data_IF_087480498989
#
_entry.id   IF_087480498989
#
_cell.length_a   1.000
_cell.length_b   1.000
_cell.length_c   1.000
_cell.angle_alpha   90.00
_cell.angle_beta   90.00
_cell.angle_gamma   90.00
#
_symmetry.space_group_name_H-M   'P 1'
#
loop_
_entity.id
_entity.type
_entity.pdbx_description
1 polymer ?
#
# COMPACT_ATOMS: atom_id res chain seq x y z
N UNK A 1 9.66 20.82 -3.52
CA UNK A 1 8.55 20.66 -3.88
C UNK A 1 8.81 20.85 -5.63
N UNK A 2 8.83 19.87 -6.25
CA UNK A 2 8.65 19.58 -7.66
C UNK A 2 7.92 20.03 -8.70
N UNK A 3 7.88 20.25 -9.93
CA UNK A 3 6.33 21.02 -10.30
C UNK A 3 5.81 20.31 -10.41
N UNK A 4 5.61 19.06 -10.39
CA UNK A 4 4.56 18.22 -10.81
C UNK A 4 3.62 17.65 -9.73
N UNK A 5 4.11 17.98 -8.14
CA UNK A 5 3.12 18.08 -7.24
C UNK A 5 2.12 19.36 -7.15
N UNK A 6 2.21 20.35 -8.24
CA UNK A 6 1.12 21.51 -8.38
C UNK A 6 0.42 21.13 -8.68
N UNK A 7 0.47 19.63 -9.25
CA UNK A 7 -1.08 19.38 -10.35
C UNK A 7 -2.41 19.28 -9.22
N UNK A 8 -3.23 19.99 -9.44
CA UNK A 8 -4.70 19.66 -8.56
C UNK A 8 -5.12 18.52 -8.57
N UNK A 9 -5.66 17.91 -7.59
CA UNK A 9 -6.17 16.28 -7.52
C UNK A 9 -5.28 15.47 -8.28
N UNK A 10 -3.72 15.15 -8.12
CA UNK A 10 -3.48 14.51 -8.71
C UNK A 10 -4.04 12.69 -8.38
N UNK A 11 -3.73 11.53 -9.34
CA UNK A 11 -4.37 10.73 -9.52
C UNK A 11 -3.05 9.03 -9.45
N UNK A 12 -3.74 8.60 -8.44
CA UNK A 12 -2.66 7.43 -8.58
C UNK A 12 -3.52 5.88 -7.97
N UNK A 13 -2.82 4.79 -7.81
CA UNK A 13 -3.10 3.67 -7.09
C UNK A 13 -2.50 3.56 -5.42
N UNK A 14 -3.00 2.63 -5.01
CA UNK A 14 -2.33 2.55 -3.38
C UNK A 14 -1.25 1.93 -3.95
N UNK A 15 -1.06 0.66 -4.57
CA UNK A 15 0.16 0.03 -4.53
C UNK A 15 -0.26 -0.93 -6.07
N UNK A 16 -1.07 -1.63 -5.78
CA UNK A 16 -1.46 -3.24 -6.28
C UNK A 16 -2.37 -3.10 -7.34
N UNK A 17 -2.29 -3.48 -8.60
CA UNK A 17 -2.81 -4.01 -9.60
C UNK A 17 -2.97 -5.11 -10.38
N UNK A 18 -4.07 -5.96 -10.34
CA UNK A 18 -4.90 -7.27 -10.67
C UNK A 18 -3.18 -8.06 -12.03
N UNK A 19 -2.97 -9.07 -11.20
CA UNK A 19 -1.50 -10.04 -11.40
C UNK A 19 -2.55 -10.66 -12.75
N UNK A 20 -1.95 -10.88 -14.14
CA UNK A 20 -2.24 -11.20 -15.29
C UNK A 20 -2.51 -12.99 -14.45
N UNK A 21 -3.60 -13.93 -14.81
CA UNK A 21 -3.98 -15.30 -14.66
C UNK A 21 -2.85 -16.30 -15.28
N UNK A 22 -2.24 -16.19 -16.34
CA UNK A 22 -1.00 -16.82 -16.87
C UNK A 22 0.22 -16.24 -15.82
N UNK A 23 0.41 -15.27 -15.01
CA UNK A 23 1.58 -15.58 -13.83
C UNK A 23 1.31 -16.08 -13.10
N UNK A 24 0.14 -15.85 -11.98
CA UNK A 24 -0.26 -15.82 -11.11
C UNK A 24 -1.45 -16.77 -10.52
N UNK A 25 -1.48 -17.96 -9.65
CA UNK A 25 -3.09 -18.73 -9.80
C UNK A 25 -3.91 -17.44 -8.77
N UNK A 26 -5.00 -16.95 -9.11
CA UNK A 26 -5.70 -16.19 -9.43
C UNK A 26 -6.96 -16.74 -8.16
N UNK A 27 -7.08 -18.29 -7.87
CA UNK A 27 -7.86 -18.91 -7.59
C UNK A 27 -7.35 -19.37 -6.29
N UNK A 28 -6.36 -20.01 -6.55
CA UNK A 28 -5.13 -20.25 -5.00
C UNK A 28 -5.15 -18.78 -4.03
N UNK A 29 -4.85 -17.94 -4.89
CA UNK A 29 -5.04 -16.64 -4.47
C UNK A 29 -5.87 -16.09 -3.29
N UNK A 30 -7.28 -16.01 -4.17
CA UNK A 30 -8.43 -15.33 -3.61
C UNK A 30 -8.96 -16.63 -2.60
N UNK A 31 -8.89 -17.95 -2.51
CA UNK A 31 -8.96 -18.83 -1.38
C UNK A 31 -8.41 -19.03 -0.28
N UNK A 32 -7.98 -18.10 0.46
CA UNK A 32 -6.70 -17.87 1.08
C UNK A 32 -6.41 -16.17 1.85
N UNK A 33 -6.24 -15.97 2.55
CA UNK A 33 -5.70 -14.59 3.28
C UNK A 33 -4.41 -14.01 2.43
N UNK A 34 -3.93 -13.16 2.34
CA UNK A 34 -2.96 -12.75 1.63
C UNK A 34 -1.49 -13.60 2.66
N UNK A 35 -0.59 -14.12 1.69
CA UNK A 35 0.08 -14.87 2.42
C UNK A 35 1.62 -13.94 3.14
N UNK A 36 2.00 -14.07 4.09
CA UNK A 36 2.72 -13.83 5.15
C UNK A 36 3.69 -14.48 4.66
N UNK A 37 4.01 -15.32 4.17
CA UNK A 37 5.82 -16.10 4.40
C UNK A 37 5.49 -15.96 2.07
N UNK A 38 6.54 -16.41 1.81
CA UNK A 38 6.59 -16.80 0.29
C UNK A 38 5.74 -17.59 -0.23
N UNK A 39 5.07 -18.07 -1.44
CA UNK A 39 4.13 -18.65 -1.84
C UNK A 39 4.45 -19.02 -3.24
N UNK A 40 5.45 -19.88 -3.43
CA UNK A 40 6.07 -19.85 -4.80
C UNK A 40 5.03 -20.73 -5.91
N UNK A 41 3.88 -21.44 -4.78
CA UNK A 41 3.24 -22.55 -5.30
C UNK A 41 1.91 -21.47 -5.96
N UNK A 42 1.57 -20.76 -5.84
CA UNK A 42 1.14 -19.29 -6.43
C UNK A 42 1.40 -18.98 -8.33
N UNK A 43 2.53 -19.06 -8.49
CA UNK A 43 3.49 -18.76 -9.50
C UNK A 43 3.12 -19.63 -10.24
N UNK A 44 2.46 -19.27 -11.76
CA UNK A 44 2.41 -20.42 -12.78
C UNK A 44 3.34 -20.65 -14.05
N UNK A 45 4.50 -19.88 -14.15
CA UNK A 45 5.49 -19.76 -14.58
C UNK A 45 6.40 -19.97 -13.47
N UNK A 46 7.12 -21.00 -13.92
CA UNK A 46 8.44 -22.34 -13.64
C UNK A 46 9.71 -20.94 -13.63
N UNK A 47 11.05 -21.11 -12.86
CA UNK A 47 12.06 -20.56 -13.31
C UNK A 47 12.60 -21.79 -14.40
N UNK A 48 13.13 -21.15 -15.15
CA UNK A 48 14.31 -19.81 -14.92
C UNK A 48 13.31 -18.51 -15.14
N UNK A 49 12.31 -19.03 -16.20
CA UNK A 49 11.53 -17.88 -17.19
C UNK A 49 10.38 -16.88 -15.61
N UNK A 50 10.33 -17.18 -14.48
CA UNK A 50 9.78 -16.38 -13.92
C UNK A 50 9.85 -14.94 -13.53
N UNK A 51 11.02 -14.57 -13.64
CA UNK A 51 11.53 -13.47 -13.66
C UNK A 51 11.14 -12.57 -15.17
N UNK A 52 11.32 -13.00 -16.29
CA UNK A 52 10.96 -12.63 -17.42
C UNK A 52 9.65 -12.21 -17.56
N UNK A 53 8.66 -12.93 -16.83
CA UNK A 53 7.30 -13.47 -16.66
C UNK A 53 6.83 -11.84 -16.24
N UNK A 54 7.50 -12.02 -14.80
CA UNK A 54 6.96 -10.86 -13.53
C UNK A 54 7.39 -9.40 -14.60
N UNK A 55 8.47 -9.83 -15.69
CA UNK A 55 8.90 -7.98 -16.31
C UNK A 55 7.78 -7.68 -16.98
N UNK A 56 7.64 -8.54 -17.68
CA UNK A 56 6.05 -8.53 -18.41
C UNK A 56 5.22 -8.54 -18.06
N UNK A 57 4.60 -8.73 -17.00
CA UNK A 57 3.29 -8.23 -16.37
C UNK A 57 3.86 -6.84 -16.19
N UNK A 58 4.88 -6.39 -15.12
CA UNK A 58 5.14 -4.73 -14.86
C UNK A 58 4.63 -4.10 -15.84
N UNK A 59 5.48 -4.68 -16.78
CA UNK A 59 5.00 -3.64 -18.26
C UNK A 59 3.42 -3.63 -18.59
N UNK A 60 2.77 -4.35 -18.74
CA UNK A 60 1.20 -4.29 -19.03
C UNK A 60 0.71 -3.38 -17.76
N UNK A 61 1.21 -3.58 -16.45
CA UNK A 61 0.43 -3.05 -15.19
C UNK A 61 0.67 -1.55 -15.86
N UNK A 62 2.09 -0.78 -16.42
CA UNK A 62 2.24 0.23 -15.99
C UNK A 62 1.76 1.07 -17.15
N UNK A 63 1.53 0.04 -18.59
CA UNK A 63 0.57 0.53 -19.52
C UNK A 63 -0.83 0.61 -19.47
N UNK A 64 -1.59 -0.40 -18.29
CA UNK A 64 -2.63 0.11 -18.28
C UNK A 64 -3.50 1.47 -17.43
N UNK A 65 -2.25 1.25 -16.27
CA UNK A 65 -2.27 2.63 -15.41
C UNK A 65 -2.19 4.15 -16.44
N UNK A 66 -0.79 4.27 -17.26
CA UNK A 66 -0.68 5.24 -18.28
C UNK A 66 -2.01 5.34 -19.40
N UNK A 67 -2.58 4.42 -19.39
CA UNK A 67 -3.75 4.49 -20.45
C UNK A 67 -5.18 4.73 -19.79
N UNK A 68 -5.22 4.43 -18.42
CA UNK A 68 -6.06 4.98 -17.95
C UNK A 68 -6.39 6.52 -17.43
N UNK A 69 -4.91 6.97 -17.87
CA UNK A 69 -4.19 8.52 -17.39
C UNK A 69 -4.22 8.85 -15.91
N UNK A 70 -3.49 7.95 -15.44
CA UNK A 70 -2.78 8.22 -14.01
C UNK A 70 -1.90 8.91 -13.92
N UNK A 71 -1.61 9.77 -12.94
CA UNK A 71 -0.61 11.01 -13.02
C UNK A 71 0.70 9.98 -12.40
N UNK A 72 0.62 9.40 -11.11
CA UNK A 72 1.24 8.76 -10.20
C UNK A 72 1.20 6.88 -10.48
N UNK A 73 2.61 6.45 -11.33
CA UNK A 73 2.18 5.22 -11.81
C UNK A 73 3.09 4.14 -10.47
N UNK A 74 2.71 2.91 -10.14
CA UNK A 74 2.86 2.46 -9.18
C UNK A 74 3.66 1.09 -10.32
N UNK A 75 4.55 -0.10 -9.70
CA UNK A 75 4.84 -1.32 -10.71
C UNK A 75 3.59 -2.71 -10.51
N UNK A 76 2.56 -2.24 -9.86
CA UNK A 76 1.52 -2.85 -9.58
C UNK A 76 1.78 -4.13 -8.75
N UNK A 77 2.77 -4.25 -7.94
CA UNK A 77 3.19 -5.00 -7.30
C UNK A 77 3.23 -6.67 -7.87
N UNK A 78 3.80 -6.43 -9.10
CA UNK A 78 3.68 -7.73 -10.00
C UNK A 78 4.48 -8.82 -9.95
N UNK A 79 5.47 -8.31 -8.83
CA UNK A 79 6.67 -9.44 -8.39
C UNK A 79 6.63 -9.92 -7.05
N UNK A 80 4.71 -9.94 -6.33
CA UNK A 80 4.54 -10.20 -5.15
C UNK A 80 3.61 -10.88 -4.92
N UNK A 81 3.76 -11.72 -4.35
CA UNK A 81 3.02 -12.90 -3.88
C UNK A 81 1.68 -11.84 -2.88
N UNK A 82 2.04 -11.11 -1.80
CA UNK A 82 1.49 -10.17 -0.79
C UNK A 82 1.97 -8.95 -0.67
N UNK A 83 1.81 -8.07 -0.39
CA UNK A 83 2.65 -6.36 -0.51
C UNK A 83 3.61 -6.39 1.03
N UNK A 84 3.41 -7.52 1.76
CA UNK A 84 4.78 -7.31 2.75
C UNK A 84 5.47 -9.17 2.94
N UNK A 85 4.73 -10.26 2.15
CA UNK A 85 5.62 -11.32 2.40
C UNK A 85 7.19 -10.88 1.44
N UNK A 86 7.27 -10.14 0.72
CA UNK A 86 8.73 -10.15 0.07
C UNK A 86 9.75 -9.74 1.09
N UNK A 87 9.24 -8.59 1.42
CA UNK A 87 10.33 -7.69 2.51
C UNK A 87 10.68 -8.57 3.73
N UNK A 88 9.47 -8.87 4.18
CA UNK A 88 9.55 -9.53 5.42
C UNK A 88 10.25 -10.35 5.52
N UNK A 89 10.29 -11.42 3.92
CA UNK A 89 11.22 -12.59 4.17
C UNK A 89 12.29 -12.62 4.10
N UNK A 90 12.83 -11.46 3.36
CA UNK A 90 14.52 -11.04 2.93
C UNK A 90 15.31 -10.47 4.33
N UNK A 91 14.38 -10.26 5.14
CA UNK A 91 15.66 -9.92 6.27
C UNK A 91 16.11 -10.60 7.05
N UNK A 92 17.16 -10.55 7.48
CA UNK A 92 17.55 -10.93 8.04
C UNK A 92 17.57 -11.58 9.84
N UNK A 93 17.55 -12.78 10.46
CA UNK A 93 16.72 -12.77 11.88
C UNK A 93 15.75 -13.61 11.12
N UNK A 94 15.15 -13.94 10.44
CA UNK A 94 14.21 -14.25 9.89
C UNK A 94 14.26 -16.10 9.32
N UNK A 95 13.77 -16.83 9.78
CA UNK A 95 13.54 -18.38 9.89
C UNK A 95 12.70 -18.30 8.53
N UNK A 96 13.05 -18.83 7.21
CA UNK A 96 12.09 -18.75 6.03
C UNK A 96 11.40 -19.93 5.86
N UNK A 97 12.83 -21.41 6.45
CA UNK A 97 12.66 -23.15 6.12
C UNK A 97 11.34 -23.19 7.17
N UNK A 98 11.19 -22.57 8.13
CA UNK A 98 10.93 -22.99 8.98
C UNK A 98 9.82 -21.99 9.55
N UNK A 99 8.17 -21.19 8.96
CA UNK A 99 7.79 -20.58 9.32
C UNK A 99 6.64 -20.56 10.47
N UNK A 100 6.36 -19.44 11.42
CA UNK A 100 6.05 -19.09 12.36
C UNK A 100 4.28 -19.39 12.24
N UNK A 101 3.62 -19.62 13.50
CA UNK A 101 1.95 -19.17 12.87
C UNK A 101 1.64 -17.87 14.21
N UNK A 102 1.03 -17.23 13.38
CA UNK A 102 0.08 -15.66 13.90
C UNK A 102 -1.73 -15.66 13.47
N UNK A 103 -2.12 -15.41 14.70
CA UNK A 103 -3.61 -15.13 14.24
C UNK A 103 -3.83 -13.83 13.20
N UNK A 104 -4.21 -14.16 12.09
CA UNK A 104 -4.99 -13.28 11.41
C UNK A 104 -6.26 -12.12 11.86
N UNK A 105 -6.57 -11.58 11.28
CA UNK A 105 -8.09 -10.22 12.01
C UNK A 105 -8.67 -10.75 12.00
N UNK A 106 -9.15 -12.42 11.45
CA UNK A 106 -10.45 -13.03 11.98
C UNK A 106 -10.42 -14.04 13.07
N UNK A 107 -9.09 -14.17 13.51
CA UNK A 107 -8.54 -14.90 14.67
C UNK A 107 -8.19 -16.44 13.90
N UNK A 108 -8.36 -16.39 13.05
CA UNK A 108 -7.62 -18.00 11.71
C UNK A 108 -5.94 -17.97 12.45
N UNK A 109 -5.47 -19.12 12.47
CA UNK A 109 -4.10 -19.78 12.26
C UNK A 109 -3.38 -18.99 10.83
N UNK A 110 -2.43 -18.18 10.46
CA UNK A 110 -1.82 -18.26 9.08
C UNK A 110 -0.62 -18.50 9.21
N UNK A 111 0.34 -19.38 8.70
CA UNK A 111 1.86 -19.30 8.55
C UNK A 111 2.14 -17.35 8.12
N UNK A 112 3.46 -17.22 9.48
CA UNK A 112 3.70 -15.63 8.88
C UNK A 112 5.29 -16.41 9.74
N UNK A 113 6.31 -15.00 9.12
CA UNK A 113 7.83 -14.95 9.13
C UNK A 113 8.21 -15.63 10.95
N UNK A 114 9.20 -16.35 10.86
CA UNK A 114 9.68 -16.91 12.08
C UNK A 114 10.23 -15.98 12.35
N UNK A 115 10.73 -14.64 13.39
CA UNK A 115 11.72 -14.05 14.02
C UNK A 115 12.58 -15.05 14.82
N UNK A 116 13.90 -15.55 14.58
CA UNK A 116 14.53 -16.07 15.33
C UNK A 116 15.99 -15.67 15.43
N UNK A 117 16.14 -13.97 14.61
CA UNK A 117 17.43 -13.55 15.51
C UNK A 117 17.12 -12.36 15.04
N UNK A 118 18.41 -11.31 15.07
CA UNK A 118 18.25 -9.54 15.06
C UNK A 118 17.53 -9.42 13.47
N UNK A 119 16.58 -8.60 13.62
CA UNK A 119 16.07 -8.09 12.49
C UNK A 119 17.29 -7.56 11.78
N UNK A 120 17.64 -7.68 10.23
CA UNK A 120 18.58 -6.50 9.59
C UNK A 120 18.39 -6.46 8.34
N UNK A 121 18.41 -5.36 7.22
CA UNK A 121 18.01 -5.73 6.23
C UNK A 121 19.91 -5.84 5.62
N UNK A 122 19.75 -6.64 5.23
CA UNK A 122 21.59 -6.95 4.54
C UNK A 122 21.70 -6.05 3.37
N UNK A 123 20.54 -6.08 2.18
CA UNK A 123 20.11 -5.76 0.31
C UNK A 123 19.05 -4.80 0.42
N UNK A 124 19.36 -3.86 -0.40
CA UNK A 124 17.93 -3.38 -1.40
C UNK A 124 16.76 -4.45 -1.56
N UNK A 125 16.00 -4.41 -1.31
CA UNK A 125 14.71 -5.64 -2.12
C UNK A 125 13.88 -5.11 -2.98
N UNK A 126 13.32 -3.60 -3.22
CA UNK A 126 12.58 -3.35 -4.09
C UNK A 126 13.07 -2.10 -4.97
N UNK A 127 14.45 -2.12 -4.56
CA UNK A 127 15.17 -1.10 -5.71
C UNK A 127 15.28 -1.32 -6.93
N UNK A 128 15.74 -2.96 -7.31
CA UNK A 128 15.50 -3.28 -8.74
C UNK A 128 14.39 -3.26 -9.48
N UNK A 129 12.99 -2.99 -8.41
CA UNK A 129 11.53 -2.88 -9.31
C UNK A 129 11.19 -1.28 -9.67
N UNK A 130 11.84 -0.69 -8.79
CA UNK A 130 12.02 0.88 -9.07
C UNK A 130 12.60 1.36 -9.85
N UNK A 131 14.29 0.89 -9.92
CA UNK A 131 14.93 0.98 -11.27
C UNK A 131 14.29 0.49 -12.70
N UNK A 132 13.47 -0.89 -12.54
CA UNK A 132 12.36 -1.44 -13.66
C UNK A 132 11.21 -0.31 -14.05
N UNK A 133 10.82 0.13 -13.28
CA UNK A 133 9.51 0.86 -13.45
C UNK A 133 9.42 2.25 -13.61
N UNK A 134 11.09 2.87 -13.37
CA UNK A 134 11.67 3.99 -14.16
C UNK A 134 11.90 4.06 -15.50
N UNK A 135 12.67 3.14 -16.13
CA UNK A 135 13.15 2.31 -17.26
C UNK A 135 11.56 2.67 -18.10
N UNK A 136 10.29 2.47 -17.85
CA UNK A 136 8.93 2.13 -18.65
C UNK A 136 8.40 3.30 -18.38
N UNK A 137 8.50 3.93 -17.70
CA UNK A 137 7.54 5.52 -17.35
C UNK A 137 8.23 6.40 -17.54
N UNK A 138 7.63 7.70 -18.02
CA UNK A 138 7.79 9.39 -17.56
C UNK A 138 6.90 9.91 -16.49
N UNK A 139 6.13 8.98 -16.10
CA UNK A 139 5.25 9.94 -14.88
C UNK A 139 5.89 9.42 -13.95
N UNK A 140 5.52 10.37 -12.59
CA UNK A 140 6.08 10.17 -11.39
C UNK A 140 5.74 8.95 -11.16
N UNK A 141 6.65 8.38 -10.41
CA UNK A 141 6.66 6.84 -9.56
C UNK A 141 6.64 6.46 -7.97
N UNK A 142 5.55 5.99 -7.37
CA UNK A 142 5.56 5.49 -6.33
C UNK A 142 5.78 3.91 -5.57
N UNK A 143 6.61 3.68 -5.05
CA UNK A 143 6.76 2.42 -4.60
C UNK A 143 6.41 2.50 -3.07
N UNK A 144 5.85 0.96 -3.02
CA UNK A 144 5.13 0.52 -1.38
C UNK A 144 6.16 -0.28 -0.60
N UNK A 145 6.34 -0.24 0.47
CA UNK A 145 7.22 -0.58 1.78
C UNK A 145 6.09 -1.61 2.40
N UNK A 146 6.30 -2.45 3.12
CA UNK A 146 5.48 -3.19 4.46
C UNK A 146 5.76 -2.32 5.22
N UNK A 147 4.82 -1.47 6.75
CA UNK A 147 5.22 -0.78 7.45
C UNK A 147 5.76 -1.69 9.04
N UNK A 148 6.28 -1.45 9.46
CA UNK A 148 7.18 -2.14 10.65
C UNK A 148 5.94 -2.64 12.08
N UNK A 149 5.01 -1.76 11.89
CA UNK A 149 4.26 -2.52 13.17
C UNK A 149 2.97 -3.49 12.44
N UNK A 150 3.02 -3.23 11.34
CA UNK A 150 2.74 -4.39 10.37
C UNK A 150 2.87 -5.40 10.43
N UNK A 151 4.29 -5.47 10.14
CA UNK A 151 5.23 -6.64 9.76
C UNK A 151 5.08 -7.28 11.51
N UNK A 152 5.56 -6.79 12.58
CA UNK A 152 5.73 -6.90 13.91
C UNK A 152 4.51 -8.03 14.11
N UNK A 153 2.57 -7.47 13.59
CA UNK A 153 2.13 -8.25 14.09
C UNK A 153 1.75 -9.43 13.12
N UNK A 154 2.71 -9.80 11.99
CA UNK A 154 2.35 -10.64 11.11
C UNK A 154 3.45 -11.70 11.17
N UNK A 155 4.46 -11.17 12.33
CA UNK A 155 5.28 -12.54 12.79
C UNK A 155 4.73 -12.83 14.02
N UNK A 156 5.61 -14.44 13.83
CA UNK A 156 6.12 -14.93 15.24
C UNK A 156 7.44 -14.33 16.01
N UNK A 157 7.63 -13.87 17.23
CA UNK A 157 8.56 -13.34 17.78
C UNK A 157 8.97 -14.08 18.65
N UNK A 158 10.11 -15.19 18.11
CA UNK A 158 10.95 -16.15 19.31
C UNK A 158 11.86 -15.82 19.56
N UNK A 159 12.70 -14.46 19.12
CA UNK A 159 14.07 -13.76 19.60
C UNK A 159 13.41 -12.74 20.93
N UNK A 160 13.64 -11.30 20.42
CA UNK A 160 12.98 -10.42 21.42
C UNK A 160 12.62 -10.49 22.87
N UNK A 161 12.84 -12.00 23.34
CA UNK A 161 11.52 -11.95 24.50
C UNK A 161 9.89 -12.32 24.32
N UNK A 162 9.71 -12.31 22.82
CA UNK A 162 8.76 -11.89 22.28
C UNK A 162 7.88 -10.81 22.37
N UNK A 163 8.79 -9.70 22.75
CA UNK A 163 8.16 -8.46 22.42
C UNK A 163 7.89 -7.91 20.88
N UNK A 164 6.86 -7.48 20.44
CA UNK A 164 6.38 -6.83 19.12
C UNK A 164 7.10 -5.76 18.78
N UNK A 165 6.99 -5.05 20.26
CA UNK A 165 7.42 -3.65 20.65
C UNK A 165 8.84 -3.48 19.34
N UNK A 166 10.09 -4.00 20.29
CA UNK A 166 11.73 -4.53 19.58
C UNK A 166 11.34 -4.71 18.37
N UNK A 167 10.67 -5.85 18.23
CA UNK A 167 10.53 -6.32 16.75
C UNK A 167 10.16 -5.24 15.80
N UNK A 168 9.02 -4.65 16.37
CA UNK A 168 9.02 -3.06 15.19
C UNK A 168 9.83 -2.14 15.22
N UNK A 169 10.84 -1.87 15.97
CA UNK A 169 11.92 -0.85 16.05
C UNK A 169 12.94 -1.15 15.20
N UNK A 170 12.81 -2.53 15.10
CA UNK A 170 14.07 -3.34 14.26
C UNK A 170 13.64 -3.84 12.67
N UNK A 171 12.23 -3.72 12.43
CA UNK A 171 12.04 -3.81 11.81
C UNK A 171 11.70 -1.94 10.67
N UNK A 172 11.34 -1.18 11.78
CA UNK A 172 11.53 0.00 11.37
C UNK A 172 13.03 0.73 10.91
N UNK A 173 13.99 0.17 10.99
CA UNK A 173 15.39 0.78 11.04
C UNK A 173 15.84 0.17 9.44
N UNK A 174 15.49 -1.45 8.93
CA UNK A 174 15.23 -2.27 7.98
C UNK A 174 14.33 -0.97 6.94
N UNK A 175 13.20 -0.59 7.36
CA UNK A 175 12.02 -0.16 6.37
C UNK A 175 12.42 1.25 6.13
N UNK A 176 13.60 1.92 6.83
CA UNK A 176 13.77 3.13 6.78
C UNK A 176 15.34 3.03 5.71
N UNK A 177 16.41 1.97 6.31
CA UNK A 177 16.68 1.69 5.14
C UNK A 177 16.63 1.38 3.49
N UNK A 178 15.90 1.02 3.50
CA UNK A 178 15.11 0.84 2.26
C UNK A 178 14.79 1.90 1.51
N UNK A 179 14.18 2.78 2.39
CA UNK A 179 12.96 3.93 1.80
C UNK A 179 14.50 5.29 1.47
N UNK A 180 15.46 4.76 1.87
CA UNK A 180 16.51 6.28 1.71
C UNK A 180 17.01 5.35 0.51
N UNK A 181 17.07 3.90 -0.16
CA UNK A 181 17.91 4.00 -1.09
C UNK A 181 16.52 3.85 -2.03
N UNK A 182 15.52 3.49 -2.39
CA UNK A 182 14.75 4.18 -2.95
C UNK A 182 14.65 5.54 -3.62
N UNK A 183 14.62 6.40 -2.22
CA UNK A 183 14.68 7.83 -2.73
C UNK A 183 16.25 8.35 -3.63
N UNK A 184 17.28 7.40 -3.16
CA UNK A 184 18.47 7.51 -3.71
C UNK A 184 18.51 7.27 -5.00
N UNK A 185 17.42 5.73 -5.12
CA UNK A 185 17.02 5.95 -6.91
C UNK A 185 16.30 6.05 -7.63
N UNK A 186 15.58 7.49 -7.02
CA UNK A 186 15.14 8.39 -7.63
C UNK A 186 13.52 7.92 -7.61
N UNK A 187 13.36 7.52 -6.80
CA UNK A 187 11.54 7.35 -6.40
C UNK A 187 11.00 9.00 -6.10
N UNK A 188 9.79 8.97 -6.43
CA UNK A 188 9.31 10.40 -6.23
C UNK A 188 7.93 10.06 -5.06
N UNK A 189 7.42 8.75 -4.65
CA UNK A 189 6.82 9.09 -3.29
C UNK A 189 7.30 7.95 -3.06
N UNK A 190 7.31 7.21 -1.90
CA UNK A 190 7.75 5.74 -1.00
C UNK A 190 6.44 5.67 -0.15
N UNK A 191 5.47 4.75 -0.51
CA UNK A 191 4.60 5.02 0.66
C UNK A 191 4.75 3.62 1.81
N UNK A 192 3.94 3.55 2.69
CA UNK A 192 4.43 2.87 4.29
C UNK A 192 3.23 2.29 4.05
N UNK A 193 3.00 0.98 4.13
CA UNK A 193 1.76 0.01 4.84
C UNK A 193 1.38 -0.21 5.58
N UNK A 194 0.89 0.12 6.61
CA UNK A 194 0.21 0.67 7.62
C UNK A 194 -1.31 -0.66 7.93
N UNK A 195 -1.64 -1.22 7.28
CA UNK A 195 -2.73 -1.78 7.53
C UNK A 195 -3.06 -2.02 9.00
N UNK A 196 -2.96 -3.07 9.52
CA UNK A 196 -2.74 -3.41 11.45
C UNK A 196 -2.79 -1.83 12.39
N UNK A 197 -2.26 -1.18 11.40
CA UNK A 197 -2.55 0.29 13.00
C UNK A 197 -4.28 0.38 13.13
N UNK A 198 -4.82 0.40 12.15
CA UNK A 198 -6.46 0.44 12.19
C UNK A 198 -6.92 -1.01 13.18
N UNK A 199 -6.59 -2.22 12.82
CA UNK A 199 -6.73 -3.45 12.83
C UNK A 199 -6.46 -3.67 14.43
N UNK A 200 -5.35 -2.93 14.97
CA UNK A 200 -4.73 -2.96 16.32
C UNK A 200 -4.37 -1.78 16.96
N UNK A 201 -5.71 -0.73 17.34
CA UNK A 201 -5.51 0.54 17.33
C UNK A 201 -4.67 0.68 18.95
N UNK A 202 -4.84 -0.34 20.23
CA UNK A 202 -4.38 -0.04 21.01
C UNK A 202 -2.69 -0.06 20.86
N UNK A 203 -2.37 -1.30 20.37
CA UNK A 203 -1.09 -1.50 20.00
C UNK A 203 0.03 -0.28 19.13
N UNK A 204 -0.98 0.25 18.22
CA UNK A 204 -0.61 1.37 17.28
C UNK A 204 -0.77 2.41 18.27
N UNK A 205 -1.12 3.28 19.01
CA UNK A 205 -1.32 3.76 19.92
C UNK A 205 0.32 3.50 21.16
N UNK A 206 0.22 2.49 21.28
CA UNK A 206 1.89 1.96 22.27
C UNK A 206 3.00 2.15 22.27
N UNK A 207 3.11 1.65 20.37
CA UNK A 207 4.22 1.54 19.86
C UNK A 207 4.42 1.77 18.29
N UNK A 208 3.04 1.35 17.82
CA UNK A 208 3.07 2.23 16.70
C UNK A 208 3.37 2.80 15.69
N UNK A 209 2.89 4.47 16.43
CA UNK A 209 3.48 5.70 16.22
C UNK A 209 5.05 5.69 16.18
N UNK A 210 5.32 4.88 17.34
CA UNK A 210 7.08 5.17 17.55
C UNK A 210 7.88 4.74 16.37
N UNK A 211 7.24 3.37 16.23
CA UNK A 211 7.62 2.63 15.38
C UNK A 211 7.88 2.79 13.70
N UNK A 212 6.65 3.83 13.32
CA UNK A 212 6.71 4.24 11.64
C UNK A 212 7.87 5.52 12.07
N UNK A 213 7.61 6.46 13.22
CA UNK A 213 8.13 7.56 13.07
C UNK A 213 9.85 7.61 12.98
N UNK A 214 10.52 6.02 13.45
CA UNK A 214 11.67 5.53 13.20
C UNK A 214 11.96 4.94 11.88
N UNK A 215 10.58 4.32 11.16
CA UNK A 215 11.17 4.08 9.67
C UNK A 215 10.91 5.36 8.87
N UNK A 216 10.61 6.79 9.55
CA UNK A 216 10.47 7.86 8.50
C UNK A 216 11.60 9.12 9.19
N UNK A 217 12.83 8.30 10.04
CA UNK A 217 13.71 8.95 10.94
C UNK A 217 14.83 9.71 9.68
N UNK A 218 15.06 11.15 9.51
CA UNK A 218 15.94 11.77 8.27
C UNK A 218 15.55 11.87 7.63
N UNK A 219 14.26 11.30 6.87
CA UNK A 219 13.92 10.95 5.63
C UNK A 219 13.17 12.54 5.03
N UNK A 220 13.70 13.04 3.83
CA UNK A 220 13.88 14.04 3.01
C UNK A 220 12.28 13.94 2.16
N UNK A 221 12.65 13.03 1.48
CA UNK A 221 12.07 12.69 0.11
C UNK A 221 10.17 12.47 0.47
N UNK A 222 8.88 13.08 -0.15
CA UNK A 222 7.59 12.38 -0.13
C UNK A 222 6.88 11.41 -0.14
N UNK A 223 7.13 11.27 1.64
CA UNK A 223 6.67 9.71 2.16
C UNK A 223 5.10 10.18 2.26
N UNK A 224 4.19 8.50 2.19
CA UNK A 224 2.98 8.27 2.32
C UNK A 224 2.79 7.25 3.28
N UNK A 225 1.62 7.18 4.35
CA UNK A 225 1.53 6.20 4.96
C UNK A 225 0.02 5.77 5.23
N UNK A 226 -0.35 4.36 3.86
CA UNK A 226 -1.62 3.95 3.66
C UNK A 226 -2.42 3.13 5.16
N UNK A 227 -3.40 3.45 4.86
CA UNK A 227 -4.12 2.71 5.95
C UNK A 227 -5.74 2.52 5.41
N UNK A 228 -5.57 0.80 5.80
CA UNK A 228 -6.95 0.63 4.92
C UNK A 228 -7.86 -0.23 6.26
N UNK A 229 -9.12 -0.53 5.85
CA UNK A 229 -9.66 -1.36 6.64
C UNK A 229 -9.54 -3.54 5.89
N UNK A 230 -8.91 -3.47 5.33
CA UNK A 230 -8.24 -4.77 4.43
C UNK A 230 -8.69 -4.55 3.23
N UNK A 231 -8.20 -5.98 2.64
CA UNK A 231 -8.77 -6.16 1.26
C UNK A 231 -10.41 -6.57 1.08
N UNK A 232 -11.18 -6.00 0.30
CA UNK A 232 -12.46 -6.21 0.39
C UNK A 232 -12.99 -7.46 -0.14
N UNK A 233 -12.08 -8.06 -1.05
CA UNK A 233 -12.33 -9.51 -1.34
C UNK A 233 -12.39 -10.88 -0.01
N UNK A 234 -11.59 -10.12 1.27
CA UNK A 234 -11.38 -10.55 2.37
C UNK A 234 -12.36 -10.26 3.52
N UNK A 235 -12.01 -8.72 4.04
CA UNK A 235 -12.83 -8.76 5.29
C UNK A 235 -13.78 -7.63 4.85
N UNK A 236 -14.62 -8.59 4.99
CA UNK A 236 -16.09 -7.99 5.06
C UNK A 236 -16.98 -7.45 5.72
N UNK A 237 -16.48 -7.73 7.78
CA UNK A 237 -16.75 -7.09 7.99
C UNK A 237 -15.73 -5.55 8.24
N UNK A 238 -16.12 -4.47 8.36
CA UNK A 238 -15.41 -2.70 8.81
C UNK A 238 -16.11 -1.78 9.70
N UNK A 239 -15.13 -1.10 10.29
CA UNK A 239 -15.61 -0.65 11.58
C UNK A 239 -15.86 0.85 10.50
N UNK A 240 -17.00 1.53 10.73
CA UNK A 240 -17.20 2.85 10.38
C UNK A 240 -16.62 4.03 10.18
N UNK A 241 -14.88 4.03 10.92
CA UNK A 241 -14.33 4.92 10.56
C UNK A 241 -13.06 4.59 11.36
N UNK A 242 -12.30 5.28 11.40
CA UNK A 242 -11.10 5.47 11.92
C UNK A 242 -10.95 5.69 13.43
N UNK A 243 -10.15 5.00 14.30
CA UNK A 243 -9.77 5.36 15.56
C UNK A 243 -8.38 6.45 16.06
N UNK A 244 -7.89 6.59 15.17
CA UNK A 244 -6.68 6.98 15.89
C UNK A 244 -5.88 8.23 15.03
N UNK A 245 -6.71 8.78 14.10
CA UNK A 245 -6.13 9.68 12.47
C UNK A 245 -5.99 10.79 13.64
N UNK A 246 -5.92 11.21 14.87
CA UNK A 246 -5.73 12.55 15.68
C UNK A 246 -3.99 12.03 15.83
N UNK A 247 -3.83 10.88 16.24
CA UNK A 247 -2.39 10.23 16.40
C UNK A 247 -1.81 10.26 15.34
N UNK A 248 -1.63 10.07 14.44
CA UNK A 248 -1.34 9.76 12.93
C UNK A 248 -0.94 10.95 12.34
N UNK A 249 -1.63 12.10 12.61
CA UNK A 249 -1.43 13.54 12.38
C UNK A 249 0.05 13.99 12.93
N UNK A 250 0.26 13.61 13.94
CA UNK A 250 1.81 13.61 14.23
C UNK A 250 3.12 12.64 13.99
N UNK A 251 2.66 11.44 13.21
CA UNK A 251 3.53 11.25 12.26
C UNK A 251 4.58 11.99 10.98
N UNK A 252 5.54 12.06 11.12
CA UNK A 252 6.42 12.88 10.30
C UNK A 252 6.44 12.39 8.66
N UNK A 253 5.13 11.63 8.01
CA UNK A 253 4.95 11.65 6.80
C UNK A 253 4.12 13.03 6.24
N UNK A 254 4.27 13.29 5.07
CA UNK A 254 3.88 13.88 4.13
C UNK A 254 2.49 13.77 3.80
N UNK A 255 2.37 12.12 3.05
CA UNK A 255 0.64 12.11 3.03
C UNK A 255 0.24 10.81 3.82
N UNK A 256 -0.99 10.74 3.67
CA UNK A 256 -2.28 9.98 4.64
C UNK A 256 -3.04 9.11 3.38
N UNK A 257 -3.20 8.17 3.31
CA UNK A 257 -3.80 7.06 2.37
C UNK A 257 -4.76 6.69 3.52
N UNK A 258 -6.41 7.13 2.97
CA UNK A 258 -7.55 6.48 3.39
C UNK A 258 -8.63 5.93 2.90
N UNK A 259 -8.86 4.92 3.31
CA UNK A 259 -10.38 4.44 2.75
C UNK A 259 -11.55 5.47 2.93
N UNK A 260 -12.48 5.93 2.04
CA UNK A 260 -13.74 6.80 1.75
C UNK A 260 -14.79 6.65 1.31
N UNK A 261 -14.50 5.43 0.40
CA UNK A 261 -15.73 4.74 -0.34
C UNK A 261 -16.04 4.23 0.16
N UNK A 262 -15.86 3.10 0.39
CA UNK A 262 -16.63 1.63 0.60
C UNK A 262 -16.99 1.76 1.88
N UNK A 263 -16.54 2.57 3.12
CA UNK A 263 -16.54 2.77 4.58
C UNK A 263 -17.67 3.50 4.60
N UNK A 264 -17.87 4.60 3.30
CA UNK A 264 -19.07 5.72 3.76
C UNK A 264 -18.30 6.74 4.44
N UNK A 265 -17.06 6.58 5.14
CA UNK A 265 -16.64 7.65 6.03
C UNK A 265 -17.04 9.46 5.59
N UNK A 266 -17.39 9.50 7.29
CA UNK A 266 -17.95 10.67 6.99
C UNK A 266 -16.37 11.27 6.88
N UNK A 267 -16.62 12.27 5.96
CA UNK A 267 -15.15 12.98 5.35
C UNK A 267 -14.67 14.07 6.41
N UNK A 268 -15.52 14.71 7.94
CA UNK A 268 -15.36 15.43 8.36
C UNK A 268 -14.27 15.25 9.23
N UNK A 269 -13.62 13.48 9.53
CA UNK A 269 -12.85 13.51 10.52
C UNK A 269 -11.63 13.70 9.37
N UNK A 270 -11.41 13.87 8.07
CA UNK A 270 -10.14 14.38 7.86
C UNK A 270 -9.23 15.52 8.01
N UNK A 271 -10.68 16.63 9.04
CA UNK A 271 -10.02 17.51 9.82
C UNK A 271 -8.61 17.58 10.75
N UNK A 272 -8.59 16.26 11.20
CA UNK A 272 -7.91 15.63 12.13
C UNK A 272 -6.41 15.99 12.00
N UNK A 273 -6.36 15.47 10.19
CA UNK A 273 -4.82 15.67 9.32
C UNK A 273 -4.46 16.59 8.96
N UNK A 274 -5.07 17.72 9.27
CA UNK A 274 -4.28 18.54 8.85
C UNK A 274 -2.58 19.14 8.77
N UNK A 275 -2.45 19.91 7.32
CA UNK A 275 -1.18 19.68 7.56
C UNK A 275 -0.72 18.53 6.77
N UNK A 276 -1.66 17.61 6.18
CA UNK A 276 -0.88 16.29 5.44
C UNK A 276 -1.68 16.82 4.03
N UNK A 277 -1.50 15.95 3.49
CA UNK A 277 -2.18 15.44 2.00
C UNK A 277 -2.89 14.39 2.15
N UNK A 278 -3.81 14.16 1.41
CA UNK A 278 -4.53 13.44 2.07
C UNK A 278 -4.71 12.62 0.25
N UNK A 279 -4.16 11.40 0.13
CA UNK A 279 -4.61 10.17 -1.02
C UNK A 279 -6.12 9.94 -0.61
N UNK A 280 -7.44 10.46 -0.95
CA UNK A 280 -8.82 10.20 -0.74
C UNK A 280 -9.09 8.92 -1.89
N UNK A 281 -9.29 8.10 -0.86
CA UNK A 281 -10.18 6.71 -1.68
C UNK A 281 -11.45 7.03 -2.14
N UNK A 282 -11.44 6.96 -3.42
CA UNK A 282 -12.85 7.35 -4.20
C UNK A 282 -13.25 5.97 -4.66
N UNK A 283 -12.80 4.99 -4.78
CA UNK A 283 -13.52 3.28 -5.54
C UNK A 283 -13.45 2.39 -4.58
N UNK A 284 -15.33 2.28 -4.66
CA UNK A 284 -15.51 0.57 -3.98
C UNK A 284 -15.09 -0.47 -4.27
N UNK A 285 -14.53 -1.02 -3.36
CA UNK A 285 -13.48 -2.32 -4.40
C UNK A 285 -14.31 -3.35 -3.24
N UNK A 286 -15.24 -3.72 -3.25
CA UNK A 286 -16.18 -4.26 -2.37
C UNK A 286 -17.32 -4.54 -4.00
N UNK A 287 -17.43 -3.69 -4.73
CA UNK A 287 -17.97 -3.86 -5.72
C UNK A 287 -17.53 -4.17 -6.67
N UNK A 288 -17.63 -4.96 -8.04
CA UNK A 288 -17.50 -5.70 -8.78
C UNK A 288 -17.95 -4.65 -10.37
N UNK A 289 -19.05 -3.53 -10.10
CA UNK A 289 -20.15 -2.46 -10.57
C UNK A 289 -18.68 -1.46 -10.57
N UNK A 290 -18.06 -0.69 -12.01
CA UNK A 290 -17.11 0.10 -12.17
C UNK A 290 -18.14 1.80 -11.76
N UNK A 291 -17.79 2.69 -11.03
CA UNK A 291 -18.01 3.97 -10.77
C UNK A 291 -18.41 4.89 -11.86
N UNK A 292 -19.40 5.45 -12.11
CA UNK A 292 -19.20 6.39 -13.15
C UNK A 292 -18.20 7.48 -12.66
N UNK A 293 -18.00 8.58 -13.68
CA UNK A 293 -17.50 9.48 -13.58
C UNK A 293 -17.78 10.47 -12.52
N UNK A 294 -19.26 10.73 -12.71
CA UNK A 294 -19.55 11.83 -11.54
C UNK A 294 -19.87 11.14 -10.16
N UNK A 295 -20.24 9.80 -10.09
CA UNK A 295 -19.89 9.36 -8.73
C UNK A 295 -18.36 9.58 -7.51
N UNK A 296 -17.58 9.74 -8.80
CA UNK A 296 -16.55 9.87 -8.30
C UNK A 296 -16.00 11.32 -8.07
N UNK A 297 -16.72 11.81 -8.69
CA UNK A 297 -16.68 13.48 -9.06
C UNK A 297 -17.20 14.08 -7.45
N UNK A 298 -18.53 13.35 -7.20
CA UNK A 298 -19.27 13.50 -5.96
C UNK A 298 -18.20 12.85 -4.87
N UNK A 299 -17.87 11.90 -4.45
CA UNK A 299 -16.86 11.61 -3.69
C UNK A 299 -16.16 12.30 -3.42
N UNK A 300 -15.22 12.92 -4.55
CA UNK A 300 -14.35 14.43 -4.04
C UNK A 300 -14.85 15.35 -3.72
N UNK A 301 -16.03 16.22 -4.00
CA UNK A 301 -16.57 16.98 -3.45
C UNK A 301 -16.85 16.98 -2.25
N UNK A 302 -17.23 16.17 -1.40
CA UNK A 302 -17.66 15.21 -0.35
C UNK A 302 -16.39 16.05 0.73
N UNK A 303 -15.10 15.49 -0.01
CA UNK A 303 -14.22 15.90 0.78
C UNK A 303 -13.26 17.06 1.10
N UNK A 304 -13.92 18.56 -0.10
CA UNK A 304 -13.43 19.32 -0.34
C UNK A 304 -13.49 20.65 0.83
N UNK A 305 -14.89 20.57 1.46
CA UNK A 305 -14.97 21.19 2.73
C UNK A 305 -14.50 20.97 4.30
N UNK A 306 -13.28 19.75 4.12
CA UNK A 306 -12.30 20.00 5.14
C UNK A 306 -10.87 19.66 4.62
N UNK A 307 -10.37 19.36 3.31
CA UNK A 307 -9.30 19.32 3.01
C UNK A 307 -9.12 20.41 1.54
N UNK A 308 -8.32 21.29 1.79
CA UNK A 308 -8.28 22.10 0.55
C UNK A 308 -7.55 21.31 -0.73
N UNK A 309 -7.93 21.61 -1.92
CA UNK A 309 -8.00 20.80 -2.64
C UNK A 309 -6.64 20.64 -3.70
N UNK A 310 -5.92 21.34 -3.32
CA UNK A 310 -4.32 20.98 -3.44
C UNK A 310 -3.52 20.00 -2.47
N UNK A 311 -4.08 19.79 -1.44
CA UNK A 311 -3.99 18.72 -0.52
C UNK A 311 -4.76 17.25 -0.97
N UNK A 312 -5.31 16.98 -2.11
CA UNK A 312 -6.21 16.09 -1.94
C UNK A 312 -5.42 15.49 -3.77
N UNK A 313 -4.86 13.81 -3.34
CA UNK A 313 -4.86 12.98 -4.29
C UNK A 313 -5.66 11.86 -4.10
N UNK A 314 -5.81 11.49 -5.83
CA UNK A 314 -7.14 10.84 -5.79
C UNK A 314 -6.32 9.63 -6.03
N UNK A 315 -7.35 8.57 -4.79
CA UNK A 315 -6.71 7.16 -5.16
C UNK A 315 -7.88 6.03 -4.93
N UNK A 316 -7.79 4.90 -5.02
CA UNK A 316 -8.95 4.03 -4.62
C UNK A 316 -8.89 3.68 -2.99
N UNK A 317 -9.59 3.04 -2.45
CA UNK A 317 -9.67 2.63 -0.87
C UNK A 317 -8.49 1.97 -0.42
N UNK A 318 -7.91 0.93 -1.51
CA UNK A 318 -7.51 -0.04 -1.27
C UNK A 318 -6.42 -0.48 -2.62
N UNK A 319 -5.63 -1.80 -2.37
CA UNK A 319 -5.08 -2.10 -3.52
C UNK A 319 -6.03 -2.49 -4.47
N UNK A 320 -6.01 -3.06 -5.63
CA UNK A 320 -6.87 -3.50 -7.14
C UNK A 320 -6.50 -5.06 -6.99
N UNK A 321 -5.17 -5.57 -6.44
CA UNK A 321 -5.23 -6.97 -6.72
C UNK A 321 -5.48 -7.93 -6.70
N UNK A 322 -7.12 -8.19 -6.21
CA UNK A 322 -8.66 -9.02 -6.34
C UNK A 322 -9.59 -9.03 -6.98
N UNK A 323 -9.26 -7.83 -7.65
CA UNK A 323 -10.29 -7.02 -9.07
C UNK A 323 -10.08 -8.20 -10.07
N UNK A 324 -10.89 -8.11 -11.04
CA UNK A 324 -10.80 -8.48 -12.93
C UNK A 324 -10.29 -7.66 -12.96
N UNK A 325 -9.44 -8.22 -14.08
CA UNK A 325 -8.34 -7.25 -14.67
C UNK A 325 -9.10 -5.61 -15.42
N UNK A 326 -10.23 -6.38 -15.91
CA UNK A 326 -11.55 -5.43 -16.41
C UNK A 326 -12.33 -4.27 -15.99
N UNK A 327 -12.34 -5.09 -14.70
CA UNK A 327 -13.16 -4.16 -13.71
C UNK A 327 -11.93 -2.99 -12.86
N UNK A 328 -10.91 -3.59 -12.63
CA UNK A 328 -9.87 -2.82 -12.23
C UNK A 328 -9.41 -1.50 -13.51
N UNK A 329 -9.71 -1.84 -14.50
CA UNK A 329 -9.19 -0.77 -15.56
C UNK A 329 -10.70 0.16 -16.02
N UNK A 330 -11.51 -0.24 -15.88
CA UNK A 330 -12.95 0.40 -15.95
C UNK A 330 -12.84 1.38 -14.48
N UNK A 331 -12.95 0.86 -13.68
CA UNK A 331 -12.35 1.84 -11.86
C UNK A 331 -11.69 3.14 -12.43
N UNK A 332 -10.27 2.26 -12.58
CA UNK A 332 -9.58 3.26 -13.00
C UNK A 332 -9.67 4.61 -13.79
N UNK A 333 -10.08 4.55 -15.28
CA UNK A 333 -10.43 5.52 -16.07
C UNK A 333 -11.98 5.81 -15.52
N UNK A 334 -12.63 5.42 -14.75
CA UNK A 334 -13.76 6.10 -14.05
C UNK A 334 -13.11 7.18 -12.89
N UNK A 335 -12.39 7.19 -11.92
CA UNK A 335 -11.36 7.66 -10.88
C UNK A 335 -10.99 8.87 -12.09
N UNK A 336 -9.92 8.47 -13.12
CA UNK A 336 -9.76 9.48 -13.47
C UNK A 336 -10.17 10.61 -14.38
N UNK A 337 -11.16 10.23 -14.56
CA UNK A 337 -12.40 11.16 -15.45
C UNK A 337 -13.04 11.99 -14.51
N UNK A 338 -13.50 11.24 -13.40
CA UNK A 338 -14.04 11.87 -11.91
C UNK A 338 -13.42 13.34 -11.41
N UNK A 339 -11.69 12.62 -11.22
CA UNK A 339 -10.48 14.27 -10.78
C UNK A 339 -10.53 14.63 -11.89
N UNK A 340 -10.92 14.69 -13.27
CA UNK A 340 -10.90 15.65 -14.34
C UNK A 340 -12.62 17.03 -13.98
N UNK A 341 -12.85 15.82 -14.00
CA UNK A 341 -14.77 16.90 -13.92
C UNK A 341 -14.45 18.18 -12.50
N UNK A 342 -13.98 17.26 -11.81
CA UNK A 342 -13.97 18.22 -10.28
C UNK A 342 -12.28 19.47 -10.12
N UNK A 343 -11.33 19.04 -10.86
CA UNK A 343 -10.35 19.96 -11.57
C UNK A 343 -10.89 21.19 -12.30
N UNK A 344 -11.46 20.84 -13.17
CA UNK A 344 -12.28 21.93 -14.74
C UNK A 344 -13.33 22.95 -14.03
N UNK A 345 -13.65 22.01 -12.56
CA UNK A 345 -14.87 23.32 -11.71
C UNK A 345 -14.00 24.11 -10.74
N UNK A 346 -12.74 23.55 -10.23
CA UNK A 346 -11.92 24.54 -9.56
C UNK A 346 -10.96 25.47 -10.07
N UNK A 347 -10.46 25.11 -11.61
CA UNK A 347 -9.40 26.47 -12.00
C UNK A 347 -10.60 27.32 -13.03
#
# INVERSE_FOLDING_TARGET
MSESLRMLLPTTLVGSYPQPDWLIDREKLAGRFPPRVRATELWRVAEPFLAQAQNDATILAIRAQEEAGLDIITDGEMRRESYSNRFATALEGVDIDNPGSALDRSGHPNPVPRVVGKIRRRHAVEVDDLLFLKRHTQRMVKMTVPGPFTMSQQAQIDHYGGSRELAAMDYAAAVNEEIRDLFANGADIVQIDEPYMQARPEGARAYGLKALNRALEGITGTTAVHICFGYAAIIHERPSGYSFLPELAQCSCAQVSLETAQSKLDCSVLVALRGKQIILGVLDLSSMQPESAEEVAARIRRALPFVDARNVIVGPDCGLKYLPREVADAKMRAMVAGARIVRAELE
#
